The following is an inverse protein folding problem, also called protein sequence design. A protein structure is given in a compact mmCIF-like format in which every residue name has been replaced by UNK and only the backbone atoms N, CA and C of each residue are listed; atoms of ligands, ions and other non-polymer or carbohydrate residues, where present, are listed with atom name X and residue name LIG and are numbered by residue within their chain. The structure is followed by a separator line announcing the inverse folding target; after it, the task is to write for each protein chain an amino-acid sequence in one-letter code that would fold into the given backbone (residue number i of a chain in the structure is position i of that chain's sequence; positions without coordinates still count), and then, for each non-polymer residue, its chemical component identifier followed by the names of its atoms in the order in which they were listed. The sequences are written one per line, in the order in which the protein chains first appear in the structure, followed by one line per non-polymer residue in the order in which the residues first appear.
data_IF_675265471854
#
_entry.id   IF_675265471854
#
_cell.length_a   1.000
_cell.length_b   1.000
_cell.length_c   1.000
_cell.angle_alpha   90.00
_cell.angle_beta   90.00
_cell.angle_gamma   90.00
#
_symmetry.space_group_name_H-M   'P 1'
#
loop_
_entity.id
_entity.type
_entity.pdbx_description
1 polymer ?
#
# COMPACT_ATOMS: atom_id res chain seq x y z
N UNK A 1 -17.72 19.62 -9.09
CA UNK A 1 -17.30 21.45 -8.79
C UNK A 1 -16.37 22.24 -9.19
N UNK A 2 -15.31 21.42 -8.18
CA UNK A 2 -14.03 21.87 -8.05
C UNK A 2 -13.54 22.13 -9.40
N UNK A 3 -13.72 20.90 -10.44
CA UNK A 3 -13.08 20.80 -11.82
C UNK A 3 -13.86 21.56 -13.17
N UNK A 4 -15.01 22.61 -12.56
CA UNK A 4 -15.76 23.61 -13.31
C UNK A 4 -14.87 24.85 -13.06
N UNK A 5 -13.84 25.06 -12.41
CA UNK A 5 -13.48 26.56 -12.59
C UNK A 5 -12.10 26.40 -12.21
N UNK A 6 -10.96 27.39 -13.18
CA UNK A 6 -9.42 27.40 -13.21
C UNK A 6 -9.12 28.37 -13.08
N UNK A 7 -9.17 28.53 -11.48
CA UNK A 7 -8.74 29.43 -10.94
C UNK A 7 -7.41 29.48 -10.06
N UNK A 8 -6.84 30.22 -8.75
CA UNK A 8 -5.97 29.75 -8.00
C UNK A 8 -6.50 29.69 -6.66
N UNK A 9 -6.06 28.06 -5.90
CA UNK A 9 -6.54 27.97 -4.89
C UNK A 9 -7.11 28.70 -3.98
N UNK A 10 -6.14 30.11 -3.82
CA UNK A 10 -6.42 31.29 -2.44
C UNK A 10 -7.90 31.64 -3.12
N UNK A 11 -8.39 31.38 -4.14
CA UNK A 11 -9.00 32.58 -5.12
C UNK A 11 -10.73 31.84 -4.90
N UNK A 12 -10.68 30.81 -4.60
CA UNK A 12 -11.51 29.71 -4.81
C UNK A 12 -12.94 30.55 -3.49
N UNK A 13 -14.00 30.49 -3.86
CA UNK A 13 -15.44 30.87 -3.66
C UNK A 13 -16.22 29.68 -3.80
N UNK A 14 -16.00 28.17 -4.64
CA UNK A 14 -16.48 27.48 -4.71
C UNK A 14 -16.82 26.38 -3.58
N UNK A 15 -17.97 25.93 -3.03
CA UNK A 15 -18.53 25.15 -1.74
C UNK A 15 -17.66 23.69 -1.56
N UNK A 16 -16.43 23.88 -0.67
CA UNK A 16 -16.09 22.56 0.24
C UNK A 16 -16.34 21.87 1.01
N UNK A 17 -17.21 20.71 0.71
CA UNK A 17 -17.74 19.95 1.48
C UNK A 17 -16.91 18.56 2.02
N UNK A 18 -17.20 18.54 3.08
CA UNK A 18 -16.29 17.35 4.05
C UNK A 18 -17.33 16.02 4.01
N UNK A 19 -16.80 15.47 3.27
CA UNK A 19 -17.01 13.84 3.63
C UNK A 19 -16.38 12.93 4.65
N UNK A 20 -17.20 11.76 5.15
CA UNK A 20 -15.99 11.11 5.98
C UNK A 20 -16.82 9.70 5.73
N UNK A 21 -16.36 8.56 6.28
CA UNK A 21 -16.11 7.36 6.69
C UNK A 21 -16.80 6.88 8.08
N UNK A 22 -17.86 6.07 8.63
CA UNK A 22 -18.38 5.80 9.80
C UNK A 22 -18.72 4.72 9.72
N UNK A 23 -18.49 4.30 10.95
CA UNK A 23 -19.39 2.63 10.99
C UNK A 23 -20.83 2.29 10.44
N UNK A 24 -21.69 3.08 9.81
CA UNK A 24 -22.17 3.03 9.22
C UNK A 24 -22.38 3.41 7.47
N UNK A 25 -21.39 4.00 7.17
CA UNK A 25 -20.71 4.21 5.86
C UNK A 25 -19.16 3.83 5.92
N UNK A 26 -18.62 2.45 5.82
CA UNK A 26 -17.07 2.10 6.07
C UNK A 26 -16.51 2.50 4.86
N UNK A 27 -15.53 2.77 4.77
CA UNK A 27 -14.39 2.49 4.27
C UNK A 27 -12.49 1.78 4.47
N UNK A 28 -12.75 0.91 4.69
CA UNK A 28 -11.69 0.18 5.23
C UNK A 28 -10.30 0.48 4.44
N UNK A 29 -10.73 0.68 3.46
CA UNK A 29 -9.69 1.11 2.15
C UNK A 29 -8.45 2.21 2.46
N UNK A 30 -10.11 3.06 2.53
CA UNK A 30 -8.95 4.73 2.84
C UNK A 30 -8.55 5.10 4.05
N UNK A 31 -9.08 4.19 5.23
CA UNK A 31 -8.98 4.26 6.51
C UNK A 31 -7.30 3.23 6.97
N UNK A 32 -7.22 2.40 6.14
CA UNK A 32 -6.18 1.25 6.51
C UNK A 32 -4.85 1.34 5.39
N UNK A 33 -5.36 2.42 4.39
CA UNK A 33 -3.86 3.28 3.88
C UNK A 33 -3.70 4.60 5.22
N UNK A 34 -5.10 5.44 5.40
CA UNK A 34 -4.57 6.32 6.35
C UNK A 34 -4.00 5.59 7.71
N UNK A 35 -3.82 4.60 8.17
CA UNK A 35 -3.21 3.90 8.92
C UNK A 35 -1.64 3.18 8.32
N UNK A 36 -1.91 3.12 7.78
CA UNK A 36 -0.20 2.57 6.93
C UNK A 36 0.10 4.10 7.02
N UNK A 37 0.23 4.96 5.99
CA UNK A 37 0.88 6.66 6.41
C UNK A 37 0.99 7.32 7.60
N UNK A 38 0.60 6.67 8.96
CA UNK A 38 0.76 7.71 9.96
C UNK A 38 1.92 6.47 10.79
N UNK A 39 1.84 5.22 10.29
CA UNK A 39 2.70 4.13 11.26
C UNK A 39 4.09 4.30 10.29
N UNK A 40 3.91 4.47 9.03
CA UNK A 40 5.48 4.87 8.48
C UNK A 40 5.92 5.89 8.68
N UNK A 41 4.83 7.12 8.97
CA UNK A 41 5.33 8.11 9.64
C UNK A 41 6.01 8.16 10.58
N UNK A 42 5.16 7.46 11.57
CA UNK A 42 5.60 7.69 13.05
C UNK A 42 7.46 6.79 13.07
N UNK A 43 7.68 5.88 12.17
CA UNK A 43 9.21 5.43 11.85
C UNK A 43 9.94 6.73 11.67
N UNK A 44 9.85 7.69 10.38
CA UNK A 44 10.53 8.89 10.68
C UNK A 44 10.78 9.72 11.34
N UNK A 45 10.01 9.88 12.21
CA UNK A 45 10.06 10.89 13.64
C UNK A 45 10.42 10.03 14.22
N UNK A 46 10.56 9.06 14.26
CA UNK A 46 11.00 8.38 15.96
C UNK A 46 12.13 8.66 16.34
N UNK A 47 13.00 9.63 16.28
CA UNK A 47 14.58 9.89 17.05
C UNK A 47 14.49 11.82 16.83
N UNK A 48 13.67 12.37 15.66
CA UNK A 48 13.71 13.36 15.84
C UNK A 48 12.87 14.11 16.95
N UNK A 49 11.55 13.64 16.73
CA UNK A 49 10.29 14.27 17.54
C UNK A 49 9.39 12.70 17.72
N UNK A 50 10.36 12.00 19.09
CA UNK A 50 9.57 10.94 19.81
C UNK A 50 8.45 11.06 20.43
N UNK A 51 7.92 12.20 20.81
CA UNK A 51 6.48 12.55 21.42
C UNK A 51 5.67 12.85 19.94
N UNK A 52 5.83 13.27 19.24
CA UNK A 52 5.04 13.25 17.61
C UNK A 52 4.84 11.88 16.72
N UNK A 53 6.27 11.24 17.16
CA UNK A 53 6.46 9.58 16.62
C UNK A 53 5.30 8.62 17.64
N UNK A 54 5.12 8.99 18.48
CA UNK A 54 4.03 8.09 20.05
C UNK A 54 2.80 8.55 18.92
N UNK A 55 2.57 9.52 18.72
CA UNK A 55 1.25 10.16 18.35
C UNK A 55 0.51 9.48 17.31
N UNK A 56 1.81 9.82 16.38
CA UNK A 56 0.88 9.03 15.44
C UNK A 56 1.05 7.42 15.10
N UNK A 57 1.91 6.61 15.52
CA UNK A 57 1.74 5.13 15.52
C UNK A 57 0.53 4.80 16.34
N UNK A 58 -0.31 5.98 17.69
CA UNK A 58 -1.61 5.43 18.42
C UNK A 58 -2.82 6.13 17.40
N UNK A 59 -2.30 6.97 16.18
CA UNK A 59 -3.51 7.11 15.47
C UNK A 59 -3.40 6.22 14.64
N UNK A 60 -2.83 5.72 14.01
CA UNK A 60 -2.51 4.56 13.06
C UNK A 60 -3.51 3.58 13.64
N UNK A 61 -2.94 3.19 14.95
CA UNK A 61 -3.63 2.03 15.62
C UNK A 61 -4.96 1.98 15.60
N UNK A 62 -5.62 3.23 16.21
CA UNK A 62 -6.82 3.54 15.87
C UNK A 62 -7.76 3.75 15.41
N UNK A 63 -7.27 4.30 13.76
CA UNK A 63 -7.56 4.35 12.39
C UNK A 63 -7.64 2.67 11.89
N UNK A 64 -6.42 1.78 12.02
CA UNK A 64 -6.60 0.86 11.72
C UNK A 64 -8.43 -0.35 12.44
N UNK A 65 -7.99 0.04 13.26
CA UNK A 65 -9.13 -0.85 14.18
C UNK A 65 -10.29 -0.49 13.66
N UNK A 66 -10.25 1.04 13.27
CA UNK A 66 -11.36 1.11 12.86
C UNK A 66 -12.20 0.68 11.42
N UNK A 67 -11.12 0.44 10.64
CA UNK A 67 -10.84 -0.35 9.02
C UNK A 67 -11.29 -1.39 8.81
N UNK A 68 -10.53 -2.50 10.01
CA UNK A 68 -10.93 -3.54 10.32
C UNK A 68 -12.05 -4.57 10.78
N UNK A 69 -12.45 -3.53 11.71
CA UNK A 69 -13.84 -3.56 12.28
C UNK A 69 -15.16 -3.50 11.36
N UNK A 70 -14.87 -2.36 10.99
CA UNK A 70 -16.11 -2.00 9.96
C UNK A 70 -15.50 -2.06 8.71
N UNK A 71 -15.60 -3.78 7.90
CA UNK A 71 -15.47 -3.84 6.31
C UNK A 71 -16.00 -3.53 5.40
N UNK A 72 -15.49 -2.39 4.16
CA UNK A 72 -16.63 -2.01 3.28
C UNK A 72 -15.42 -1.48 2.44
N UNK A 73 -15.88 -0.77 1.12
CA UNK A 73 -14.60 0.20 0.20
C UNK A 73 -15.53 1.61 0.83
N UNK A 74 -15.04 2.75 0.62
CA UNK A 74 -15.28 3.82 0.95
C UNK A 74 -16.29 4.78 -0.21
N UNK A 75 -15.71 4.25 -1.28
CA UNK A 75 -16.66 4.08 -2.77
C UNK A 75 -18.10 3.45 -2.73
N UNK A 76 -18.12 2.84 -1.84
CA UNK A 76 -19.50 1.94 -1.61
C UNK A 76 -20.87 3.33 -1.50
N UNK A 77 -20.55 4.18 -0.02
CA UNK A 77 -20.93 4.94 0.06
C UNK A 77 -20.80 6.14 -0.30
N UNK A 78 -19.71 6.59 -0.72
CA UNK A 78 -19.04 8.18 -1.44
C UNK A 78 -18.99 7.81 -2.78
N UNK A 79 -19.93 6.97 -3.47
CA UNK A 79 -19.44 7.18 -5.17
C UNK A 79 -19.60 8.51 -5.35
N UNK A 80 -21.07 9.22 -5.23
CA UNK A 80 -21.36 9.96 -6.00
C UNK A 80 -20.66 11.12 -5.93
N UNK A 81 -19.37 11.28 -5.10
CA UNK A 81 -18.70 12.27 -5.17
C UNK A 81 -16.91 12.24 -5.54
N UNK A 82 -16.33 11.06 -5.01
CA UNK A 82 -15.21 10.15 -5.02
C UNK A 82 -15.26 9.49 -6.60
N UNK A 83 -15.55 8.69 -7.45
CA UNK A 83 -16.38 8.87 -8.65
C UNK A 83 -16.85 9.78 -9.35
N UNK A 84 -16.26 9.65 -11.07
CA UNK A 84 -14.93 8.30 -11.24
C UNK A 84 -13.17 8.25 -10.98
N UNK A 85 -13.42 9.59 -10.09
CA UNK A 85 -11.79 10.02 -9.88
C UNK A 85 -11.08 9.20 -8.88
N UNK A 86 -11.20 8.44 -7.93
CA UNK A 86 -10.72 7.67 -6.97
C UNK A 86 -11.41 6.63 -6.20
N UNK A 87 -12.24 5.62 -7.21
CA UNK A 87 -13.25 4.85 -6.95
C UNK A 87 -12.17 3.83 -6.39
N UNK A 88 -12.37 2.81 -5.29
CA UNK A 88 -11.91 1.54 -5.03
C UNK A 88 -12.34 0.59 -5.86
N UNK A 89 -10.64 0.52 -6.72
CA UNK A 89 -11.28 -0.58 -7.80
C UNK A 89 -10.41 -1.95 -7.03
N UNK A 90 -9.20 -2.33 -6.56
CA UNK A 90 -9.08 -3.68 -5.59
C UNK A 90 -9.63 -3.74 -4.84
N UNK A 91 -10.57 -3.12 -4.41
CA UNK A 91 -11.22 -3.54 -2.53
C UNK A 91 -10.53 -2.52 -1.51
N UNK A 92 -10.34 -3.50 -0.55
CA UNK A 92 -9.97 -2.89 0.56
C UNK A 92 -9.05 -3.88 1.48
N UNK A 93 -8.94 -5.03 1.08
CA UNK A 93 -8.54 -6.52 1.47
C UNK A 93 -6.50 -6.04 1.51
N UNK A 94 -6.25 -5.54 0.22
CA UNK A 94 -4.81 -5.21 0.30
C UNK A 94 -4.35 -4.12 1.35
N UNK A 95 -5.30 -3.40 0.81
CA UNK A 95 -4.71 -2.08 2.62
C UNK A 95 -4.99 -2.51 3.99
N UNK A 96 -5.96 -3.19 3.78
CA UNK A 96 -6.22 -3.90 5.13
C UNK A 96 -4.55 -4.70 5.98
N UNK A 97 -4.25 -5.61 4.72
CA UNK A 97 -2.68 -6.42 5.06
C UNK A 97 -1.77 -5.45 4.88
N UNK A 98 -1.62 -3.84 4.05
CA UNK A 98 -0.76 -3.26 4.13
C UNK A 98 -0.28 -2.22 5.38
N UNK A 99 -2.07 -1.76 5.84
CA UNK A 99 -1.58 -1.34 7.11
C UNK A 99 -1.58 -1.63 8.19
N UNK A 100 -1.66 -3.20 8.65
CA UNK A 100 -1.11 -3.87 9.47
C UNK A 100 0.11 -4.75 9.34
N UNK A 101 0.82 -4.03 8.03
CA UNK A 101 1.93 -4.67 8.13
C UNK A 101 3.07 -3.25 8.61
N UNK A 102 2.38 -1.99 8.05
CA UNK A 102 3.12 -1.08 8.57
C UNK A 102 3.22 -0.64 10.18
N UNK A 103 2.20 -0.99 10.83
CA UNK A 103 1.83 -1.08 12.22
C UNK A 103 3.09 -1.92 12.61
N UNK A 104 2.48 -3.43 12.37
CA UNK A 104 3.79 -4.45 12.81
C UNK A 104 4.99 -3.52 12.83
N UNK A 105 5.65 -2.87 11.32
CA UNK A 105 6.93 -2.79 11.12
C UNK A 105 7.36 -1.58 12.33
N UNK A 106 6.15 -0.24 12.72
CA UNK A 106 6.58 0.64 13.52
C UNK A 106 6.61 0.25 14.99
N UNK A 107 5.28 -0.54 15.14
CA UNK A 107 5.80 -0.83 17.03
C UNK A 107 6.37 -2.20 17.13
N UNK A 108 6.27 -3.65 16.27
CA UNK A 108 6.88 -4.84 16.96
C UNK A 108 5.60 -5.30 17.86
N UNK A 109 4.43 -4.92 17.36
CA UNK A 109 3.51 -5.65 18.85
C UNK A 109 3.21 -6.78 17.69
N UNK A 110 3.39 -8.02 18.27
CA UNK A 110 2.98 -9.47 17.68
C UNK A 110 1.79 -9.05 17.49
N UNK A 111 -0.17 -9.09 17.92
CA UNK A 111 -1.14 -9.29 17.35
C UNK A 111 -1.37 -9.03 15.68
N UNK A 112 -0.13 -8.08 15.71
CA UNK A 112 -0.27 -7.24 13.77
C UNK A 112 0.46 -8.60 12.95
N UNK A 113 1.34 -9.09 13.68
CA UNK A 113 2.21 -10.30 12.79
C UNK A 113 1.01 -11.37 13.16
N UNK A 114 0.28 -11.65 13.85
CA UNK A 114 -0.63 -13.01 13.96
C UNK A 114 -2.25 -12.42 13.73
N UNK A 115 -2.14 -11.52 13.18
CA UNK A 115 -3.70 -10.83 12.21
C UNK A 115 -3.06 -10.98 10.60
N UNK A 116 -1.53 -10.61 10.15
CA UNK A 116 -1.20 -10.83 8.92
C UNK A 116 -1.35 -12.17 8.61
N UNK A 117 -0.71 -13.36 9.66
CA UNK A 117 -0.61 -14.40 9.51
C UNK A 117 -2.09 -15.09 9.12
N UNK A 118 -2.86 -14.90 10.01
CA UNK A 118 -4.31 -15.60 10.07
C UNK A 118 -4.97 -14.77 9.25
N UNK A 119 -5.03 -13.69 8.72
CA UNK A 119 -6.07 -13.08 7.49
C UNK A 119 -5.36 -13.00 6.02
N UNK A 120 -3.99 -12.68 6.12
CA UNK A 120 -2.75 -12.81 4.76
C UNK A 120 -3.60 -13.89 3.72
N UNK A 121 -4.08 -14.84 3.55
CA UNK A 121 -4.46 -15.80 2.61
C UNK A 121 -6.31 -14.93 2.15
N UNK A 122 -6.81 -14.72 3.30
CA UNK A 122 -7.92 -14.02 2.31
C UNK A 122 -8.03 -12.53 1.71
N UNK A 123 -7.01 -11.86 2.92
CA UNK A 123 -6.73 -10.68 2.02
C UNK A 123 -5.32 -10.44 1.06
N UNK A 124 -5.07 -11.90 0.48
CA UNK A 124 -4.39 -11.58 -0.97
C UNK A 124 -2.81 -11.59 -0.82
N UNK A 125 -2.78 -12.22 0.21
CA UNK A 125 -0.89 -12.50 0.22
C UNK A 125 -0.89 -13.37 -1.16
N UNK A 126 -1.56 -14.21 -1.29
CA UNK A 126 -1.31 -15.25 -2.73
C UNK A 126 -1.22 -14.53 -4.10
N UNK A 127 -2.34 -13.73 -3.70
CA UNK A 127 -2.72 -13.11 -4.84
C UNK A 127 -1.57 -12.38 -5.54
N UNK A 128 -0.96 -12.51 -6.88
CA UNK A 128 0.07 -11.60 -7.39
C UNK A 128 -1.03 -10.25 -8.13
N UNK A 129 -0.73 -9.12 -7.55
CA UNK A 129 -0.81 -8.09 -8.23
C UNK A 129 0.47 -7.59 -9.01
N UNK A 130 0.03 -7.23 -9.98
CA UNK A 130 1.36 -6.53 -11.07
C UNK A 130 1.19 -5.15 -11.11
N UNK A 131 0.92 -4.48 -10.39
CA UNK A 131 0.85 -2.47 -10.03
C UNK A 131 0.62 -2.27 -8.75
N UNK A 132 1.76 -1.62 -8.62
CA UNK A 132 1.28 -0.69 -7.40
C UNK A 132 0.99 0.53 -7.37
N UNK A 133 0.24 1.09 -7.01
CA UNK A 133 -0.43 2.05 -7.00
C UNK A 133 -1.67 2.48 -5.95
N UNK A 134 -2.32 3.51 -6.07
CA UNK A 134 -3.00 4.02 -4.86
C UNK A 134 -3.93 3.62 -4.83
N UNK A 135 -4.61 2.37 -5.82
CA UNK A 135 -5.52 1.39 -5.76
C UNK A 135 -5.61 0.12 -5.16
N UNK A 136 -4.13 -0.49 -5.68
CA UNK A 136 -3.44 -1.63 -5.32
C UNK A 136 -2.15 -1.67 -4.59
N UNK A 137 -2.28 -2.44 -3.42
CA UNK A 137 -1.20 -1.96 -2.44
C UNK A 137 -0.35 -4.25 -2.37
N UNK A 138 -0.75 -4.95 -2.80
CA UNK A 138 -0.34 -5.61 -3.00
C UNK A 138 1.20 -6.51 -3.20
N UNK A 139 1.86 -5.89 -4.48
CA UNK A 139 3.28 -5.58 -4.49
C UNK A 139 4.05 -4.93 -3.32
N UNK A 140 3.61 -3.95 -2.80
CA UNK A 140 4.05 -3.38 -1.96
C UNK A 140 3.97 -3.44 -0.77
N UNK A 141 3.27 -4.11 0.04
CA UNK A 141 3.31 -5.37 1.10
C UNK A 141 4.08 -6.57 0.87
N UNK A 142 4.27 -7.48 -0.40
CA UNK A 142 4.97 -8.36 -0.34
C UNK A 142 6.46 -8.25 -0.30
N UNK A 143 6.96 -7.20 -0.90
CA UNK A 143 8.26 -6.45 -0.96
C UNK A 143 8.37 -5.80 0.64
N UNK A 144 7.43 -5.28 1.16
CA UNK A 144 7.86 -4.72 2.90
C UNK A 144 7.83 -6.16 3.64
N UNK A 145 7.02 -7.14 4.07
CA UNK A 145 6.98 -8.47 4.77
C UNK A 145 8.51 -8.91 3.90
N UNK A 146 8.78 -9.41 2.77
CA UNK A 146 10.18 -9.99 2.29
C UNK A 146 10.94 -9.70 3.21
N UNK A 147 11.45 -8.06 3.94
CA UNK A 147 12.73 -7.80 4.56
C UNK A 147 12.42 -8.57 5.95
N UNK A 148 11.54 -8.58 6.68
CA UNK A 148 11.58 -9.64 7.88
C UNK A 148 11.93 -10.90 7.45
N UNK A 149 11.53 -11.55 6.43
CA UNK A 149 12.03 -13.15 6.17
C UNK A 149 13.60 -13.19 5.91
N UNK A 150 13.99 -11.74 5.03
CA UNK A 150 15.05 -11.81 4.48
C UNK A 150 16.61 -11.06 6.05
N UNK A 151 15.62 -10.26 6.37
CA UNK A 151 16.71 -10.45 7.68
C UNK A 151 16.39 -10.60 9.27
N UNK A 152 15.67 -11.46 9.39
CA UNK A 152 15.50 -11.73 10.89
C UNK A 152 15.18 -13.30 10.57
N UNK A 153 15.21 -13.54 9.55
CA UNK A 153 14.73 -15.34 8.98
C UNK A 153 13.57 -15.75 9.49
N UNK A 154 12.45 -14.97 9.53
CA UNK A 154 10.88 -15.10 10.53
C UNK A 154 10.46 -15.85 9.12
N UNK A 155 10.24 -17.36 9.42
CA UNK A 155 9.72 -18.01 8.23
C UNK A 155 8.37 -17.91 7.89
N UNK A 156 7.30 -17.28 9.11
CA UNK A 156 6.48 -16.66 8.98
C UNK A 156 5.78 -16.00 7.64
N UNK A 157 7.10 -15.06 6.84
CA UNK A 157 7.05 -14.14 6.25
C UNK A 157 7.49 -15.20 4.89
N UNK A 158 7.97 -16.06 4.73
CA UNK A 158 8.63 -16.78 3.80
C UNK A 158 7.78 -16.60 2.07
N UNK A 159 6.33 -16.85 2.57
CA UNK A 159 5.21 -16.21 1.65
C UNK A 159 5.46 -14.95 0.68
N UNK A 160 5.49 -14.04 1.53
CA UNK A 160 5.29 -12.43 0.91
C UNK A 160 6.70 -12.65 -0.01
N UNK A 161 8.00 -13.44 0.34
CA UNK A 161 9.28 -13.09 -0.26
C UNK A 161 8.84 -14.14 -1.40
N UNK A 162 8.47 -15.20 -1.57
CA UNK A 162 8.41 -16.28 -2.83
C UNK A 162 7.03 -15.01 -3.86
N UNK A 163 6.52 -14.61 -3.31
CA UNK A 163 5.57 -13.35 -3.71
C UNK A 163 5.64 -12.31 -4.17
N UNK A 164 6.93 -11.86 -3.54
CA UNK A 164 7.77 -10.62 -3.77
C UNK A 164 8.87 -10.71 -5.28
N UNK A 165 9.23 -12.38 -4.93
CA UNK A 165 10.41 -12.79 -5.78
C UNK A 165 9.73 -12.88 -7.78
N UNK A 166 7.88 -12.91 -7.77
CA UNK A 166 7.19 -13.19 -8.38
C UNK A 166 6.81 -12.13 -9.07
N UNK A 167 6.54 -10.83 -8.30
CA UNK A 167 6.65 -9.38 -8.93
C UNK A 167 7.91 -8.86 -9.53
N UNK A 168 9.04 -9.45 -9.13
CA UNK A 168 9.91 -8.64 -10.13
C UNK A 168 10.28 -9.76 -11.06
N UNK A 169 9.84 -10.88 -11.07
CA UNK A 169 9.88 -11.90 -12.16
C UNK A 169 8.87 -11.48 -13.40
N UNK A 170 7.72 -11.00 -12.93
CA UNK A 170 6.90 -10.59 -13.85
C UNK A 170 7.34 -9.25 -14.45
N UNK A 171 8.36 -8.20 -13.89
CA UNK A 171 8.75 -7.54 -14.90
C UNK A 171 9.89 -7.21 -15.79
N UNK A 172 10.94 -8.53 -15.20
CA UNK A 172 12.43 -8.02 -15.77
C UNK A 172 11.75 -9.32 -17.04
N UNK A 173 12.59 -8.88 -18.32
CA UNK A 173 12.64 -9.33 -19.56
C UNK A 173 13.87 -11.10 -19.44
N UNK A 174 12.91 -12.11 -20.11
CA UNK A 174 13.82 -13.10 -19.76
C UNK A 174 13.51 -14.13 -18.58
N UNK A 175 13.24 -13.64 -17.36
CA UNK A 175 12.67 -14.42 -16.17
C UNK A 175 11.34 -15.28 -16.35
N UNK A 176 11.46 -16.09 -15.49
CA UNK A 176 9.95 -17.24 -15.71
C UNK A 176 8.64 -16.08 -15.09
N UNK A 177 7.78 -16.41 -15.92
CA UNK A 177 6.51 -14.94 -15.51
C UNK A 177 6.32 -13.83 -15.91
N UNK A 178 7.50 -13.48 -17.55
CA UNK A 178 7.38 -12.25 -17.27
C UNK A 178 5.99 -11.86 -17.92
N UNK A 179 5.44 -10.89 -17.57
CA UNK A 179 4.20 -10.76 -18.28
C UNK A 179 3.95 -8.95 -18.80
N UNK A 180 4.99 -8.11 -18.09
CA UNK A 180 5.35 -6.68 -18.26
C UNK A 180 5.55 -6.53 -19.66
N UNK A 181 4.66 -5.41 -19.68
CA UNK A 181 4.60 -4.70 -21.49
C UNK A 181 5.57 -3.43 -21.27
N UNK A 182 6.12 -3.60 -22.57
CA UNK A 182 7.31 -2.19 -22.61
C UNK A 182 7.41 -1.72 -24.20
N UNK A 183 7.22 -0.40 -24.40
CA UNK A 183 7.08 0.35 -25.18
C UNK A 183 8.63 0.05 -25.82
N UNK A 184 8.40 0.09 -27.59
CA UNK A 184 9.75 -0.20 -28.33
C UNK A 184 10.73 0.90 -27.62
N UNK A 185 10.78 1.83 -27.00
CA UNK A 185 12.11 2.73 -26.44
C UNK A 185 12.65 2.24 -24.91
N UNK A 186 11.85 1.07 -24.68
CA UNK A 186 12.31 0.14 -23.22
C UNK A 186 11.69 0.77 -21.82
N UNK A 187 10.79 1.79 -22.00
CA UNK A 187 10.05 1.85 -20.79
C UNK A 187 8.72 1.09 -20.75
N UNK A 188 8.83 0.83 -19.28
CA UNK A 188 7.66 -0.04 -18.94
C UNK A 188 6.30 0.83 -18.83
N UNK A 189 5.73 -0.14 -19.74
CA UNK A 189 4.06 0.45 -20.33
C UNK A 189 3.17 -0.31 -19.56
N UNK A 190 2.08 0.63 -18.40
CA UNK A 190 1.04 0.16 -17.50
C UNK A 190 -0.31 0.61 -18.30
N UNK A 191 -0.39 1.77 -18.85
CA UNK A 191 -1.59 2.31 -19.11
C UNK A 191 -1.32 3.68 -20.05
N UNK A 192 -2.73 3.83 -20.59
CA UNK A 192 -2.87 5.17 -21.68
C UNK A 192 -2.16 6.19 -20.85
N UNK A 193 -2.80 6.54 -19.77
CA UNK A 193 -3.28 7.84 -18.73
C UNK A 193 -1.66 7.25 -17.97
N UNK A 194 -1.00 8.49 -17.39
CA UNK A 194 -0.73 8.89 -16.26
C UNK A 194 0.79 7.81 -16.24
N UNK A 195 1.50 7.39 -17.40
CA UNK A 195 2.16 6.07 -17.27
C UNK A 195 3.28 6.06 -16.36
N UNK A 196 3.82 7.09 -16.13
CA UNK A 196 4.96 7.65 -15.23
C UNK A 196 4.81 6.96 -13.49
N UNK A 197 3.58 7.42 -13.40
CA UNK A 197 3.35 7.18 -12.19
C UNK A 197 3.54 5.92 -11.73
N UNK A 198 2.96 4.45 -12.75
CA UNK A 198 3.49 3.08 -12.71
C UNK A 198 5.20 3.15 -12.87
N UNK A 199 6.22 3.63 -13.59
CA UNK A 199 7.28 3.39 -13.95
C UNK A 199 8.06 3.92 -12.97
N UNK A 200 7.76 4.71 -12.32
CA UNK A 200 8.08 5.36 -10.32
C UNK A 200 8.00 4.19 -9.73
N UNK A 201 6.66 4.06 -9.00
CA UNK A 201 6.44 2.98 -8.23
C UNK A 201 7.05 1.84 -8.73
N UNK A 202 7.17 1.24 -9.68
CA UNK A 202 7.58 0.24 -10.11
C UNK A 202 9.35 0.25 -9.92
N UNK A 203 10.06 1.02 -10.66
CA UNK A 203 11.68 1.69 -10.25
C UNK A 203 11.75 1.13 -8.16
N UNK A 204 11.02 2.23 -7.88
CA UNK A 204 11.19 2.03 -6.77
C UNK A 204 11.01 1.02 -5.65
N UNK A 205 10.33 -0.26 -5.97
CA UNK A 205 10.11 -1.55 -5.47
C UNK A 205 10.89 -2.23 -6.27
N UNK A 206 11.50 -2.26 -7.13
CA UNK A 206 12.37 -3.32 -7.69
C UNK A 206 14.47 -2.74 -7.38
N UNK A 207 14.46 -1.34 -6.93
CA UNK A 207 15.20 -1.01 -6.33
C UNK A 207 15.46 -1.22 -4.69
N UNK A 208 14.36 -1.24 -4.50
CA UNK A 208 13.62 -1.53 -2.61
C UNK A 208 14.46 -2.98 -2.22
N UNK A 209 13.50 -3.48 -3.28
CA UNK A 209 13.96 -4.96 -3.17
C UNK A 209 15.24 -5.92 -3.63
N UNK A 210 16.06 -5.05 -4.36
CA UNK A 210 17.10 -5.20 -4.82
C UNK A 210 17.86 -5.07 -3.65
N UNK A 211 17.66 -4.15 -2.91
CA UNK A 211 18.95 -3.71 -1.37
C UNK A 211 18.78 -4.64 -0.55
N UNK A 212 17.26 -5.40 -0.53
CA UNK A 212 17.15 -6.07 1.01
C UNK A 212 17.58 -7.56 0.17
N UNK A 213 17.72 -8.12 -1.29
CA UNK A 213 18.74 -9.18 -1.21
C UNK A 213 20.44 -8.69 -1.40
N UNK A 214 20.48 -8.10 -2.11
CA UNK A 214 21.59 -7.56 -1.79
C UNK A 214 22.58 -7.76 -0.41
N UNK A 215 21.97 -7.01 0.86
CA UNK A 215 22.58 -6.88 2.00
C UNK A 215 22.21 -8.57 2.64
N UNK A 216 21.29 -9.61 2.31
CA UNK A 216 21.35 -10.83 2.57
C UNK A 216 21.73 -11.81 2.07
N UNK A 217 22.46 -11.57 1.45
CA UNK A 217 23.43 -12.55 1.07
C UNK A 217 23.57 -12.71 -0.88
N UNK A 218 22.51 -12.09 -1.38
CA UNK A 218 22.00 -12.51 -2.99
C UNK A 218 21.58 -13.88 -2.53
N UNK A 219 20.36 -14.12 -3.78
CA UNK A 219 20.14 -15.56 -3.82
C UNK A 219 20.35 -16.00 -5.08
N UNK A 220 21.47 -17.53 -4.68
CA UNK A 220 22.30 -18.15 -5.41
C UNK A 220 21.29 -18.39 -5.74
#
# INVERSE_FOLDING_TARGET
MDHRCWERPEDMDTPRNVYKVSAQNPGSDVAAETAAALAASSLVFKDSDPTYSSQLLQAAINVFNFADRYRGSYSDSLNSVVCPFYCSYSGYHDELLWGASWIYKASGINSYMEFIQSNGHILGADDDGYTFSWDDKRPGTKILLSKEFLEKNSEEFQLYKAHADNYICSLIPGTPGFQAQYTSGGVLYKGSESNLQYVTTTTFLLLTYAKYLNSNGGAY
#
